data_IF_030165175094
#
_entry.id   IF_030165175094
#
_cell.length_a   1.000
_cell.length_b   1.000
_cell.length_c   1.000
_cell.angle_alpha   90.00
_cell.angle_beta   90.00
_cell.angle_gamma   90.00
#
_symmetry.space_group_name_H-M   'P 1'
#
loop_
_entity.id
_entity.type
_entity.pdbx_description
1 polymer ?
#
# COMPACT_ATOMS: atom_id res chain seq x y z
N UNK A 1 10.65 24.16 27.38
CA UNK A 1 9.41 24.06 27.01
C UNK A 1 8.90 24.75 26.03
N UNK A 2 8.51 24.85 24.89
CA UNK A 2 8.93 25.94 23.77
C UNK A 2 9.47 25.41 22.42
N UNK A 3 9.32 25.17 21.00
CA UNK A 3 10.01 25.44 20.20
C UNK A 3 9.94 27.09 19.62
N UNK A 4 10.93 26.84 18.76
CA UNK A 4 10.74 28.24 17.62
C UNK A 4 10.92 27.84 16.16
N UNK A 5 10.07 28.19 15.20
CA UNK A 5 10.32 27.77 14.17
C UNK A 5 11.13 28.60 13.36
N UNK A 6 11.05 28.43 12.07
CA UNK A 6 11.60 28.62 10.68
C UNK A 6 12.99 28.93 9.83
N UNK A 7 12.41 28.07 8.86
CA UNK A 7 13.78 28.03 7.87
C UNK A 7 13.29 28.65 6.32
N UNK A 8 13.06 30.09 6.27
CA UNK A 8 12.94 30.82 5.25
C UNK A 8 14.02 30.46 4.16
N UNK A 9 13.73 29.98 3.44
CA UNK A 9 14.40 29.88 1.76
C UNK A 9 14.78 31.23 1.23
N UNK A 10 15.79 32.10 1.34
CA UNK A 10 15.75 33.54 0.29
C UNK A 10 15.75 33.18 -1.17
N UNK A 11 14.87 34.70 -1.38
CA UNK A 11 14.77 34.51 -2.99
C UNK A 11 15.28 35.50 -3.00
N UNK A 12 16.59 35.58 -3.85
CA UNK A 12 17.45 36.99 -4.42
C UNK A 12 17.29 36.95 -6.23
N UNK A 13 16.49 37.87 -6.20
CA UNK A 13 15.79 38.56 -7.51
C UNK A 13 16.76 39.38 -8.03
N UNK A 14 17.40 39.76 -9.62
CA UNK A 14 17.50 40.76 -10.27
C UNK A 14 17.95 40.03 -11.61
N UNK A 15 17.46 40.96 -13.38
CA UNK A 15 17.93 40.82 -13.97
C UNK A 15 17.40 40.33 -15.17
N UNK A 16 16.26 41.56 -15.31
CA UNK A 16 15.49 41.12 -17.04
C UNK A 16 16.48 40.84 -18.25
N UNK A 17 16.26 40.13 -19.07
CA UNK A 17 16.91 39.86 -20.48
C UNK A 17 15.90 38.69 -21.13
N UNK A 18 15.63 39.01 -22.12
CA UNK A 18 14.75 38.41 -23.04
C UNK A 18 15.16 37.65 -24.75
N UNK A 19 14.80 36.60 -24.61
CA UNK A 19 14.88 35.41 -25.38
C UNK A 19 14.76 34.19 -25.32
N UNK A 20 14.14 33.09 -26.18
CA UNK A 20 12.88 32.31 -26.74
C UNK A 20 12.74 31.19 -25.70
N UNK A 21 12.13 30.72 -25.31
CA UNK A 21 11.63 29.28 -24.45
C UNK A 21 12.18 28.16 -25.34
N UNK A 22 13.41 27.84 -25.12
CA UNK A 22 13.94 26.29 -25.33
C UNK A 22 13.79 25.57 -24.00
N UNK A 23 12.14 24.51 -24.32
CA UNK A 23 11.87 23.65 -23.62
C UNK A 23 13.03 22.78 -22.85
N UNK A 24 12.83 22.91 -21.67
CA UNK A 24 13.60 21.89 -20.83
C UNK A 24 13.34 20.28 -21.50
N UNK A 25 14.45 19.64 -22.03
CA UNK A 25 14.32 18.30 -21.98
C UNK A 25 13.54 17.41 -20.94
N UNK A 26 12.71 16.64 -20.95
CA UNK A 26 12.25 15.91 -20.20
C UNK A 26 13.40 14.55 -20.26
N UNK A 27 14.47 14.96 -19.33
CA UNK A 27 15.14 13.78 -18.87
C UNK A 27 14.83 13.17 -17.43
N UNK A 28 14.26 12.93 -17.48
CA UNK A 28 13.25 12.03 -15.94
C UNK A 28 12.15 11.04 -16.14
N UNK A 29 11.94 10.36 -17.12
CA UNK A 29 11.20 9.03 -16.92
C UNK A 29 11.77 7.78 -16.75
N UNK A 30 12.45 7.40 -15.92
CA UNK A 30 13.00 6.21 -15.56
C UNK A 30 12.39 5.28 -14.27
N UNK A 31 11.48 5.99 -13.17
CA UNK A 31 10.68 5.45 -12.17
C UNK A 31 9.29 4.70 -13.05
N UNK A 32 9.69 4.01 -13.57
CA UNK A 32 8.49 2.87 -14.27
C UNK A 32 7.88 2.42 -12.61
N UNK A 33 7.31 2.64 -11.68
CA UNK A 33 7.17 2.20 -10.57
C UNK A 33 7.08 0.62 -10.15
N UNK A 34 8.41 0.26 -9.53
CA UNK A 34 8.51 -0.75 -9.17
C UNK A 34 7.43 -1.69 -8.66
N UNK A 35 6.14 -0.92 -7.85
CA UNK A 35 4.71 -1.22 -8.03
C UNK A 35 4.11 -1.95 -9.04
N UNK A 36 4.53 -1.89 -10.08
CA UNK A 36 3.68 -2.39 -11.66
C UNK A 36 3.49 -3.56 -11.51
N UNK A 37 2.21 -3.68 -10.89
CA UNK A 37 1.73 -5.70 -10.52
C UNK A 37 1.61 -6.09 -8.96
N UNK A 38 1.28 -6.98 -9.30
CA UNK A 38 1.21 -7.48 -7.64
C UNK A 38 2.12 -7.59 -6.74
N UNK A 39 1.99 -6.94 -5.80
CA UNK A 39 2.98 -6.70 -4.79
C UNK A 39 2.73 -8.32 -3.56
N UNK A 40 1.88 -9.20 -4.07
CA UNK A 40 2.48 -10.58 -3.17
C UNK A 40 2.77 -11.39 -4.18
N UNK A 41 3.86 -10.99 -5.21
CA UNK A 41 5.12 -11.42 -6.09
C UNK A 41 6.03 -10.96 -5.53
N UNK A 42 6.21 -9.14 -5.19
CA UNK A 42 7.26 -8.94 -4.81
C UNK A 42 7.65 -9.69 -3.55
N UNK A 43 6.34 -9.86 -2.43
CA UNK A 43 6.90 -10.08 -0.78
C UNK A 43 7.23 -11.79 -1.18
N UNK A 44 6.41 -12.21 -1.93
CA UNK A 44 7.12 -13.98 -2.00
C UNK A 44 8.42 -14.02 -2.94
N UNK A 45 8.86 -12.77 -3.92
CA UNK A 45 10.23 -13.27 -4.20
C UNK A 45 11.34 -12.69 -2.97
N UNK A 46 11.17 -11.56 -2.38
CA UNK A 46 12.01 -11.66 -1.30
C UNK A 46 11.99 -12.42 -0.44
N UNK A 47 10.82 -12.85 0.17
CA UNK A 47 10.56 -14.24 1.71
C UNK A 47 11.78 -15.80 0.44
N UNK A 48 11.62 -15.83 -0.88
CA UNK A 48 12.88 -16.50 -1.23
C UNK A 48 14.09 -16.57 -1.41
N UNK A 49 14.55 -14.63 -1.45
CA UNK A 49 15.34 -14.06 -2.25
C UNK A 49 16.49 -14.31 -0.71
N UNK A 50 15.74 -13.41 0.45
CA UNK A 50 15.98 -12.98 1.43
C UNK A 50 14.87 -13.33 2.78
N UNK A 51 14.84 -14.89 2.70
CA UNK A 51 14.25 -16.09 4.13
C UNK A 51 14.75 -15.42 5.17
N UNK A 52 15.82 -15.48 5.59
CA UNK A 52 16.50 -15.30 6.70
C UNK A 52 16.06 -13.41 7.39
N UNK A 53 16.14 -12.56 6.72
CA UNK A 53 15.43 -11.31 6.92
C UNK A 53 13.98 -11.27 6.95
N UNK A 54 13.35 -11.51 5.98
CA UNK A 54 11.89 -11.24 6.09
C UNK A 54 11.43 -12.57 7.32
N UNK A 55 12.05 -13.47 7.25
CA UNK A 55 11.52 -14.16 8.58
C UNK A 55 11.52 -13.97 9.68
N UNK A 56 12.95 -13.22 10.07
CA UNK A 56 12.96 -12.24 11.42
C UNK A 56 11.83 -11.01 11.63
N UNK A 57 12.07 -10.61 10.17
CA UNK A 57 10.74 -9.16 10.25
C UNK A 57 9.55 -9.43 10.52
N UNK A 58 9.04 -10.98 9.92
CA UNK A 58 7.53 -11.51 10.38
C UNK A 58 7.69 -11.94 11.69
N UNK A 59 8.71 -12.29 12.17
CA UNK A 59 8.44 -12.55 13.69
C UNK A 59 8.31 -11.73 14.57
N UNK A 60 9.12 -10.82 14.33
CA UNK A 60 9.37 -9.23 15.30
C UNK A 60 7.68 -8.73 15.01
N UNK A 61 7.33 -8.58 14.08
CA UNK A 61 5.68 -8.23 13.69
C UNK A 61 4.64 -9.20 14.51
N UNK A 62 4.81 -10.38 14.99
CA UNK A 62 4.04 -11.15 15.47
C UNK A 62 4.10 -10.80 16.70
N UNK A 63 5.55 -10.33 17.23
CA UNK A 63 5.44 -10.36 19.04
C UNK A 63 5.13 -8.69 19.32
N UNK A 64 5.22 -8.01 18.33
CA UNK A 64 4.83 -6.97 18.51
C UNK A 64 3.01 -6.69 18.95
N UNK A 65 2.19 -7.88 17.83
CA UNK A 65 0.97 -7.90 17.60
C UNK A 65 0.48 -8.71 18.96
N UNK A 66 0.90 -9.11 19.98
CA UNK A 66 0.98 -9.47 21.08
C UNK A 66 -0.32 -8.50 22.21
N UNK A 67 0.78 -7.25 22.19
CA UNK A 67 0.22 -6.27 23.10
C UNK A 67 -0.75 -5.46 21.96
N UNK A 68 -0.38 -5.62 20.73
CA UNK A 68 -0.97 -4.11 19.82
C UNK A 68 -1.80 -4.84 18.85
N UNK A 69 -2.88 -5.58 18.51
CA UNK A 69 -2.76 -6.38 17.02
C UNK A 69 -2.84 -5.19 15.94
N UNK A 70 -3.44 -4.04 15.85
CA UNK A 70 -3.11 -3.15 15.07
C UNK A 70 -2.26 -2.27 14.86
N UNK A 71 -1.22 -2.30 13.65
CA UNK A 71 -0.02 -1.58 14.06
C UNK A 71 -0.33 -0.50 12.16
N UNK A 72 0.24 0.81 12.29
CA UNK A 72 0.29 1.82 11.17
C UNK A 72 2.00 1.53 10.72
N UNK A 73 2.09 2.15 9.16
CA UNK A 73 2.91 2.07 8.28
C UNK A 73 4.08 2.18 9.15
N UNK A 74 4.03 2.95 9.51
CA UNK A 74 5.48 3.58 10.53
C UNK A 74 5.95 2.25 11.13
N UNK A 75 5.52 1.57 11.65
CA UNK A 75 6.43 0.43 12.73
C UNK A 75 6.26 -0.64 11.70
N UNK A 76 6.31 -0.80 10.46
CA UNK A 76 6.26 -1.73 9.43
C UNK A 76 7.57 -1.33 8.96
N UNK A 77 7.66 -0.46 9.08
CA UNK A 77 8.58 0.57 8.38
C UNK A 77 10.37 0.29 9.17
N UNK A 78 9.97 0.87 10.15
CA UNK A 78 10.76 0.79 11.51
C UNK A 78 11.32 -0.43 11.65
N UNK A 79 10.64 -1.17 11.63
CA UNK A 79 11.05 -2.92 11.91
C UNK A 79 11.60 -3.56 11.00
N UNK A 80 10.63 -2.58 9.58
CA UNK A 80 12.24 -3.36 8.38
C UNK A 80 13.82 -2.80 8.07
N UNK A 81 13.70 -1.80 8.30
CA UNK A 81 14.50 -0.66 8.54
C UNK A 81 15.93 -1.59 9.87
N UNK A 82 15.48 -1.53 10.53
CA UNK A 82 16.35 -2.16 11.92
C UNK A 82 16.82 -3.82 11.76
N UNK A 83 16.00 -4.64 10.63
CA UNK A 83 16.44 -5.70 10.23
C UNK A 83 17.05 -5.88 8.50
N UNK A 84 16.82 -5.00 8.44
CA UNK A 84 17.68 -4.53 6.91
C UNK A 84 19.24 -4.41 7.68
N UNK A 85 19.34 -3.70 7.98
CA UNK A 85 20.17 -3.08 8.75
C UNK A 85 21.14 -3.87 10.07
N UNK A 86 20.69 -4.91 10.69
CA UNK A 86 21.42 -6.03 11.28
C UNK A 86 21.08 -6.94 10.13
N UNK A 87 20.84 -7.75 9.56
CA UNK A 87 21.22 -8.53 8.11
C UNK A 87 22.40 -7.68 7.44
N UNK A 88 22.25 -6.66 7.03
CA UNK A 88 23.11 -6.00 6.00
C UNK A 88 22.86 -6.51 4.99
N UNK A 89 21.80 -5.84 4.59
CA UNK A 89 20.57 -6.54 3.26
C UNK A 89 20.24 -5.37 2.63
N UNK A 90 20.99 -4.50 2.03
CA UNK A 90 20.21 -3.07 1.35
C UNK A 90 19.85 -3.63 0.21
N UNK A 91 20.08 -5.13 -0.95
CA UNK A 91 19.27 -5.34 -1.84
C UNK A 91 17.53 -5.45 -1.38
N UNK A 92 17.46 -6.24 0.00
CA UNK A 92 15.93 -5.90 0.26
C UNK A 92 15.73 -4.80 0.32
N UNK A 93 15.97 -3.78 0.85
CA UNK A 93 15.72 -2.31 0.65
C UNK A 93 15.28 -1.55 -0.26
N UNK A 94 16.07 -2.06 -1.50
CA UNK A 94 16.37 -1.37 -2.52
C UNK A 94 15.65 -2.09 -3.32
N UNK A 95 14.90 -3.18 -3.28
CA UNK A 95 13.92 -3.86 -4.01
C UNK A 95 12.50 -3.72 -4.59
N UNK A 96 11.92 -4.37 -4.68
CA UNK A 96 10.23 -4.58 -4.89
C UNK A 96 9.68 -4.59 -3.66
N UNK A 97 9.97 -5.06 -2.80
CA UNK A 97 9.36 -5.16 -1.41
C UNK A 97 9.72 -3.92 -0.55
N UNK A 98 11.11 -3.33 -0.75
CA UNK A 98 11.21 -2.19 0.39
C UNK A 98 10.48 -1.42 -0.28
N UNK A 99 10.27 -0.87 -1.73
CA UNK A 99 8.88 -0.12 -2.48
C UNK A 99 7.87 -0.18 -1.67
N UNK A 100 7.19 -1.61 -1.59
CA UNK A 100 5.83 -2.02 -1.07
C UNK A 100 5.57 -1.73 0.25
N UNK A 101 6.82 -2.23 1.02
CA UNK A 101 6.81 -1.44 2.71
C UNK A 101 6.48 -0.11 2.75
N UNK A 102 6.64 0.64 1.91
CA UNK A 102 6.66 2.27 1.99
C UNK A 102 5.39 2.46 1.40
N UNK A 103 4.29 1.44 1.16
CA UNK A 103 3.17 1.61 0.14
C UNK A 103 2.14 1.31 1.20
N UNK A 104 2.56 0.03 2.32
CA UNK A 104 1.61 -0.24 3.25
C UNK A 104 1.00 1.02 4.13
N UNK A 105 -0.17 1.03 4.67
CA UNK A 105 -1.07 1.73 5.16
C UNK A 105 -1.52 1.22 6.44
N UNK A 106 -1.58 -0.18 6.71
CA UNK A 106 -2.38 -0.45 8.15
C UNK A 106 -1.16 -1.78 8.33
N UNK A 107 -1.69 -2.62 9.54
CA UNK A 107 -1.17 -4.29 9.74
C UNK A 107 -2.07 -4.78 10.87
N UNK A 108 -2.62 -5.67 10.38
CA UNK A 108 -3.51 -7.16 11.30
C UNK A 108 -2.72 -7.72 11.70
N UNK A 109 -2.48 -7.98 13.07
CA UNK A 109 -1.79 -8.88 13.69
C UNK A 109 -2.20 -10.27 14.40
N UNK A 110 -2.57 -11.13 14.20
CA UNK A 110 -2.99 -11.96 14.98
C UNK A 110 -2.22 -13.48 14.89
N UNK A 111 -1.99 -13.57 15.88
CA UNK A 111 -1.00 -14.97 15.71
C UNK A 111 -2.05 -16.20 15.30
N UNK A 112 -1.32 -17.02 14.09
CA UNK A 112 -0.19 -17.20 13.36
C UNK A 112 -0.19 -16.37 12.18
N UNK A 113 -1.12 -15.13 12.11
CA UNK A 113 -0.94 -14.88 10.79
C UNK A 113 -0.66 -13.30 10.95
N UNK A 114 0.10 -12.43 9.61
CA UNK A 114 -0.01 -11.14 9.84
C UNK A 114 -0.97 -10.89 8.22
N UNK A 115 -1.65 -9.46 8.30
CA UNK A 115 -2.44 -9.36 7.64
C UNK A 115 -1.58 -7.61 6.74
N UNK A 116 -1.79 -6.90 5.56
CA UNK A 116 -1.41 -6.53 4.72
C UNK A 116 -2.70 -5.58 4.24
N UNK A 117 -2.43 -4.42 4.52
CA UNK A 117 -3.43 -3.26 3.43
C UNK A 117 -2.46 -2.47 3.13
N UNK A 118 -2.45 -2.62 1.19
CA UNK A 118 -1.35 -1.70 0.52
C UNK A 118 -1.80 -0.98 -0.33
N UNK A 119 -1.25 0.56 -0.52
CA UNK A 119 -1.63 1.36 -0.99
C UNK A 119 -0.79 1.64 -2.03
N UNK A 120 -0.21 1.19 -3.15
CA UNK A 120 0.99 1.47 -3.96
C UNK A 120 0.92 2.19 -5.02
N UNK A 121 -0.09 2.54 -5.20
CA UNK A 121 -1.01 3.88 -6.01
C UNK A 121 -1.98 4.42 -5.82
N UNK A 122 -2.79 6.29 -6.33
CA UNK A 122 -4.06 6.53 -5.21
C UNK A 122 -4.80 5.93 -6.77
N UNK A 123 -5.81 5.41 -5.35
CA UNK A 123 -7.14 4.47 -5.68
C UNK A 123 -7.03 2.89 -5.84
N UNK A 124 -5.70 2.57 -5.40
CA UNK A 124 -5.09 1.07 -5.54
C UNK A 124 -4.84 0.44 -4.41
N UNK A 125 -5.96 -0.19 -4.03
CA UNK A 125 -5.70 -1.22 -2.76
C UNK A 125 -5.15 -2.89 -3.33
N UNK A 126 -4.68 -3.24 -2.23
CA UNK A 126 -3.87 -4.86 -2.24
C UNK A 126 -4.00 -5.03 -1.03
N UNK A 127 -4.39 -6.14 -0.56
CA UNK A 127 -4.88 -6.75 0.87
C UNK A 127 -3.32 -8.13 0.39
N UNK A 128 -2.52 -8.10 1.54
CA UNK A 128 -1.91 -9.45 1.37
C UNK A 128 -2.14 -9.71 2.92
N UNK A 129 -1.89 -11.38 3.09
CA UNK A 129 -1.86 -11.97 4.05
C UNK A 129 -0.82 -13.31 4.47
N UNK A 130 -0.01 -13.88 5.24
CA UNK A 130 0.92 -14.57 5.92
C UNK A 130 0.04 -14.84 7.00
N UNK A 131 0.23 -16.88 6.76
CA UNK A 131 0.27 -17.03 8.08
C UNK A 131 1.31 -18.39 8.27
N UNK A 132 2.26 -17.98 9.40
CA UNK A 132 3.16 -19.05 10.09
C UNK A 132 3.02 -20.34 10.48
N UNK A 133 3.86 -21.37 10.10
CA UNK A 133 3.44 -22.69 10.39
C UNK A 133 3.16 -23.31 11.58
N UNK A 134 2.68 -23.89 11.97
CA UNK A 134 2.24 -24.62 13.28
C UNK A 134 3.67 -24.71 14.24
N UNK A 135 4.80 -24.66 13.70
CA UNK A 135 6.09 -24.45 14.63
C UNK A 135 6.43 -22.93 14.19
N UNK A 136 5.68 -21.86 14.00
CA UNK A 136 5.62 -20.54 14.31
C UNK A 136 7.13 -20.29 13.18
N UNK A 137 7.30 -21.15 12.41
CA UNK A 137 8.51 -20.69 11.03
C UNK A 137 7.53 -20.48 9.76
N UNK A 138 8.20 -19.37 8.96
CA UNK A 138 7.83 -18.98 7.90
C UNK A 138 8.71 -19.12 6.93
N UNK A 139 9.16 -20.70 6.58
CA UNK A 139 9.94 -21.48 5.57
C UNK A 139 9.67 -21.60 4.65
N UNK A 140 8.10 -22.69 5.19
CA UNK A 140 7.22 -22.61 4.29
C UNK A 140 5.92 -22.09 3.84
N UNK A 141 6.46 -20.50 4.42
CA UNK A 141 5.07 -19.75 4.15
C UNK A 141 5.06 -18.86 2.56
N UNK A 142 3.93 -18.62 2.66
CA UNK A 142 3.91 -17.65 1.02
C UNK A 142 2.74 -16.45 1.79
N UNK A 143 3.16 -15.40 1.47
CA UNK A 143 1.94 -14.34 1.07
C UNK A 143 0.79 -14.50 0.16
N UNK A 144 -0.36 -14.61 0.39
CA UNK A 144 -1.78 -14.57 -0.71
C UNK A 144 -2.09 -13.40 -0.37
N UNK A 145 -2.56 -12.95 -1.87
CA UNK A 145 -3.38 -11.86 -1.72
C UNK A 145 -4.93 -12.09 -1.76
N UNK A 146 -5.07 -11.76 -0.71
CA UNK A 146 -6.65 -11.68 -0.21
C UNK A 146 -7.83 -10.68 -0.71
N UNK A 147 -8.79 -10.59 -1.00
CA UNK A 147 -10.30 -9.54 -1.06
C UNK A 147 -10.56 -8.76 0.10
N UNK A 148 -10.95 -7.60 0.26
CA UNK A 148 -10.98 -6.45 0.59
C UNK A 148 -12.41 -7.42 1.93
N UNK A 149 -13.36 -8.03 1.76
CA UNK A 149 -14.09 -8.60 2.30
C UNK A 149 -13.36 -9.74 3.81
N UNK A 150 -12.45 -10.39 2.73
CA UNK A 150 -11.76 -11.18 3.75
C UNK A 150 -10.77 -10.53 4.29
N UNK A 151 -9.96 -9.29 4.09
CA UNK A 151 -9.54 -8.39 5.10
C UNK A 151 -10.34 -7.82 6.35
N UNK A 152 -11.33 -7.29 5.91
CA UNK A 152 -11.78 -6.62 6.89
C UNK A 152 -12.53 -7.79 8.01
N UNK A 153 -12.58 -9.16 7.65
CA UNK A 153 -13.42 -10.24 8.60
C UNK A 153 -12.14 -10.51 9.31
N UNK A 154 -11.23 -10.26 8.78
CA UNK A 154 -9.85 -10.94 9.41
C UNK A 154 -9.85 -9.17 10.64
N UNK A 155 -9.41 -8.38 10.49
CA UNK A 155 -9.42 -6.98 10.84
C UNK A 155 -10.36 -7.12 12.32
N UNK A 156 -11.91 -7.45 12.05
CA UNK A 156 -12.76 -7.90 12.74
C UNK A 156 -12.74 -8.67 13.88
N UNK A 157 -12.31 -9.46 13.60
CA UNK A 157 -11.77 -10.76 13.93
C UNK A 157 -10.80 -10.36 15.55
N UNK A 158 -9.71 -9.42 15.07
CA UNK A 158 -8.98 -8.86 16.41
C UNK A 158 -9.57 -8.54 17.48
N UNK A 159 -11.17 -8.08 17.22
CA UNK A 159 -11.64 -7.17 18.20
C UNK A 159 -12.95 -8.22 19.43
N UNK A 160 -13.19 -8.69 17.91
CA UNK A 160 -14.49 -9.64 18.49
C UNK A 160 -14.10 -10.85 18.84
N UNK A 161 -13.05 -11.24 18.44
CA UNK A 161 -12.40 -12.69 18.40
C UNK A 161 -13.12 -13.33 17.38
N UNK A 162 -13.29 -14.88 17.31
CA UNK A 162 -13.12 -15.95 16.26
C UNK A 162 -14.72 -16.02 15.92
N UNK A 163 -15.10 -15.77 14.88
CA UNK A 163 -16.57 -15.27 14.29
C UNK A 163 -16.75 -17.01 13.61
N UNK A 164 -18.14 -17.76 13.88
CA UNK A 164 -18.53 -18.74 13.45
C UNK A 164 -18.81 -18.50 12.31
N UNK A 165 -18.95 -19.54 11.16
CA UNK A 165 -19.64 -19.16 9.80
C UNK A 165 -20.65 -18.68 9.69
N UNK A 166 -21.62 -18.91 10.71
CA UNK A 166 -22.95 -18.62 10.81
C UNK A 166 -23.01 -16.99 10.61
N UNK A 167 -22.41 -16.72 11.88
CA UNK A 167 -22.45 -15.25 12.12
C UNK A 167 -21.89 -14.02 10.80
N UNK A 168 -20.28 -14.81 10.29
CA UNK A 168 -20.04 -14.06 9.28
C UNK A 168 -20.60 -14.20 8.05
N UNK A 169 -21.50 -15.08 7.14
CA UNK A 169 -22.67 -14.99 6.71
C UNK A 169 -23.83 -14.37 6.72
N UNK A 170 -23.55 -13.81 8.41
CA UNK A 170 -24.98 -12.80 8.55
C UNK A 170 -24.74 -11.64 8.15
N UNK A 171 -23.27 -11.42 8.76
CA UNK A 171 -22.37 -10.14 8.44
C UNK A 171 -23.06 -9.20 7.24
N UNK A 172 -23.95 -8.08 7.73
CA UNK A 172 -24.06 -6.89 6.48
C UNK A 172 -22.59 -6.74 6.07
N UNK A 173 -22.63 -6.74 4.48
CA UNK A 173 -21.89 -6.29 3.65
C UNK A 173 -22.26 -5.27 2.89
N UNK A 174 -21.99 -3.91 3.14
CA UNK A 174 -22.05 -2.50 1.88
C UNK A 174 -21.33 -2.68 0.71
N UNK A 175 -21.92 -3.23 -0.26
CA UNK A 175 -20.93 -3.13 -1.19
C UNK A 175 -21.83 -2.07 -2.25
N UNK A 176 -21.32 -0.93 -2.79
CA UNK A 176 -21.83 0.35 -3.67
C UNK A 176 -21.29 -0.16 -5.39
N UNK A 177 -20.32 -0.92 -5.04
CA UNK A 177 -19.82 -1.44 -6.56
C UNK A 177 -21.12 -1.51 -7.89
N UNK A 178 -22.34 -2.66 -7.40
CA UNK A 178 -22.85 -2.86 -8.46
C UNK A 178 -23.94 -1.54 -9.19
N UNK A 179 -24.33 -0.38 -7.95
CA UNK A 179 -24.65 0.64 -8.23
C UNK A 179 -24.14 1.49 -9.01
N UNK A 180 -22.55 1.85 -9.17
CA UNK A 180 -21.92 1.95 -10.06
C UNK A 180 -21.51 1.53 -11.73
N UNK A 181 -22.03 0.67 -11.82
CA UNK A 181 -21.53 -0.07 -12.95
C UNK A 181 -22.15 1.17 -14.19
N UNK A 182 -22.51 1.31 -14.31
CA UNK A 182 -22.85 2.44 -15.74
C UNK A 182 -22.57 3.72 -15.56
N UNK A 183 -21.80 4.46 -14.27
CA UNK A 183 -21.01 5.15 -14.11
C UNK A 183 -19.67 4.89 -14.63
N UNK A 184 -19.18 5.92 -15.88
CA UNK A 184 -17.76 5.72 -16.05
C UNK A 184 -16.92 5.97 -14.88
N UNK A 185 -16.08 5.50 -15.08
CA UNK A 185 -14.97 5.41 -14.01
C UNK A 185 -13.70 6.53 -14.40
N UNK A 186 -13.10 7.05 -13.34
CA UNK A 186 -11.96 7.84 -14.19
C UNK A 186 -10.82 7.21 -13.72
N UNK A 187 -10.30 6.72 -14.62
CA UNK A 187 -9.14 5.76 -14.05
C UNK A 187 -7.39 6.50 -14.29
N UNK A 188 -7.65 8.11 -14.35
CA UNK A 188 -6.00 8.67 -14.22
C UNK A 188 -6.44 9.41 -12.98
N UNK A 189 -5.30 9.46 -12.44
CA UNK A 189 -5.50 9.99 -10.95
C UNK A 189 -5.52 11.67 -11.23
N UNK A 190 -4.51 12.09 -11.95
CA UNK A 190 -5.31 13.58 -12.34
C UNK A 190 -6.19 14.12 -12.60
N UNK A 191 -7.16 13.19 -12.63
CA UNK A 191 -8.63 13.33 -13.23
C UNK A 191 -9.52 13.06 -11.90
N UNK A 192 -8.87 12.60 -10.72
CA UNK A 192 -9.84 12.83 -9.32
C UNK A 192 -10.32 14.33 -8.84
N UNK A 193 -11.57 14.78 -8.50
CA UNK A 193 -12.38 15.58 -8.09
C UNK A 193 -12.76 16.54 -9.67
N UNK A 194 -12.63 16.06 -10.82
CA UNK A 194 -12.70 16.78 -11.93
C UNK A 194 -14.04 15.81 -12.51
N UNK A 195 -15.08 15.43 -11.85
CA UNK A 195 -15.91 14.40 -12.31
C UNK A 195 -17.10 15.47 -13.05
N UNK A 196 -17.12 16.62 -13.33
CA UNK A 196 -18.47 17.32 -13.63
C UNK A 196 -18.17 17.40 -15.44
N UNK A 197 -16.80 17.81 -15.67
CA UNK A 197 -15.47 17.70 -16.91
C UNK A 197 -15.86 16.90 -17.66
N UNK A 198 -15.24 15.36 -17.09
CA UNK A 198 -15.38 14.12 -17.35
C UNK A 198 -16.77 13.96 -17.82
N UNK A 199 -17.93 14.06 -16.88
CA UNK A 199 -19.56 13.84 -17.41
C UNK A 199 -20.00 14.42 -18.80
N UNK A 200 -19.81 15.89 -18.72
CA UNK A 200 -19.61 16.49 -19.80
C UNK A 200 -19.37 15.70 -21.12
N UNK A 201 -18.11 15.53 -21.27
CA UNK A 201 -17.21 14.71 -22.34
C UNK A 201 -18.32 13.68 -22.93
N UNK A 202 -18.88 12.87 -21.68
CA UNK A 202 -19.54 11.88 -22.15
C UNK A 202 -21.11 12.43 -22.43
N UNK A 203 -21.27 12.78 -21.61
CA UNK A 203 -23.33 13.27 -22.12
C UNK A 203 -22.78 13.73 -24.03
N UNK A 204 -22.10 14.92 -24.27
CA UNK A 204 -21.67 15.30 -25.34
C UNK A 204 -21.28 14.45 -26.37
N UNK A 205 -20.42 13.42 -25.40
CA UNK A 205 -20.09 12.05 -26.65
C UNK A 205 -21.40 11.24 -27.14
N UNK A 206 -22.31 11.05 -26.12
CA UNK A 206 -23.31 10.58 -26.65
C UNK A 206 -24.98 10.80 -27.47
N UNK A 207 -25.09 12.43 -26.84
CA UNK A 207 -25.64 12.82 -27.72
C UNK A 207 -25.37 13.55 -29.06
N UNK A 208 -24.19 13.63 -29.81
CA UNK A 208 -24.07 13.82 -31.13
C UNK A 208 -24.09 12.25 -32.01
N UNK A 209 -25.06 11.43 -31.18
CA UNK A 209 -25.25 10.66 -32.10
C UNK A 209 -26.96 10.52 -32.26
N UNK A 210 -27.25 11.24 -31.75
CA UNK A 210 -29.03 11.78 -31.89
C UNK A 210 -28.98 12.19 -33.16
#
# INVERSE_FOLDING_TARGET
MEFPGDILWHVSNMGKDSAPMESPSLQGDSKFSLLAGPLVNAFNDALAAHSPAVAKLLIRLLKLGKEQPIQLSHVLADEFQKVVTEEKNEELKNGRMGEGVGSCQELCIEAPSIGLAMRPLVGDWQYLKISASDKGSFEDSHFVQVDVSEYLAFKEGLVEGPRDVVDIMSTLELDLSPFSTHLPRLTRPKSIGNGVAFLKRQLSSKLVWQ
#
